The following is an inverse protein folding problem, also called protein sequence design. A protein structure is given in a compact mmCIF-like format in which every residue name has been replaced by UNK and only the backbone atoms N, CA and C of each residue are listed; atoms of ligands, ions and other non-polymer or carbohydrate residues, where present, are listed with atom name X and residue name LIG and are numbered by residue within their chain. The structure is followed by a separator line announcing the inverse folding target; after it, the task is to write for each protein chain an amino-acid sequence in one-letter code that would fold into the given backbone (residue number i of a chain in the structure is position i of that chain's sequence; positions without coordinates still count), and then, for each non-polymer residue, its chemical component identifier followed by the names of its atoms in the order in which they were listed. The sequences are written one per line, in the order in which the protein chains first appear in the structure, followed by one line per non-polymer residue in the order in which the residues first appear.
data_IF_165729201945
#
_entry.id   IF_165729201945
#
_cell.length_a   1.000
_cell.length_b   1.000
_cell.length_c   1.000
_cell.angle_alpha   90.00
_cell.angle_beta   90.00
_cell.angle_gamma   90.00
#
_symmetry.space_group_name_H-M   'P 1'
#
loop_
_entity.id
_entity.type
_entity.pdbx_description
1 polymer ?
#
# COMPACT_ATOMS: atom_id res chain seq x y z
N UNK A 1 -1.11 -2.30 12.71
CA UNK A 1 -2.39 -3.15 11.90
C UNK A 1 -3.62 -2.00 12.70
N UNK A 2 -4.13 -1.73 11.70
CA UNK A 2 -5.34 -1.34 12.01
C UNK A 2 -6.51 -2.41 12.46
N UNK A 3 -7.28 -1.75 13.52
CA UNK A 3 -8.41 -2.21 14.32
C UNK A 3 -9.68 -2.30 13.03
N UNK A 4 -10.56 -3.68 12.86
CA UNK A 4 -11.43 -3.94 11.87
C UNK A 4 -12.45 -4.93 12.19
N UNK A 5 -13.79 -4.68 11.63
CA UNK A 5 -14.50 -5.73 11.67
C UNK A 5 -15.16 -5.66 10.24
N UNK A 6 -15.81 -6.74 10.05
CA UNK A 6 -16.51 -6.58 8.97
C UNK A 6 -17.55 -7.80 8.53
N UNK A 7 -18.59 -7.61 7.36
CA UNK A 7 -19.37 -8.69 7.24
C UNK A 7 -19.15 -9.40 5.43
N UNK A 8 -19.23 -10.63 5.42
CA UNK A 8 -18.52 -11.16 4.17
C UNK A 8 -20.06 -12.01 3.88
N UNK A 9 -20.51 -12.06 2.78
CA UNK A 9 -21.42 -13.33 2.38
C UNK A 9 -21.31 -14.11 0.85
N UNK A 10 -21.95 -14.99 0.83
CA UNK A 10 -21.21 -15.61 -0.86
C UNK A 10 -22.26 -16.46 -1.06
N UNK A 11 -22.96 -16.41 -2.06
CA UNK A 11 -24.32 -17.22 -2.91
C UNK A 11 -23.72 -18.28 -3.91
N UNK A 12 -23.59 -19.50 -3.72
CA UNK A 12 -23.40 -20.52 -4.90
C UNK A 12 -24.64 -20.41 -5.77
N UNK A 13 -24.63 -20.21 -7.34
CA UNK A 13 -25.24 -20.42 -8.02
C UNK A 13 -24.75 -21.30 -9.17
N UNK A 14 -24.12 -22.56 -8.75
CA UNK A 14 -23.46 -23.53 -9.38
C UNK A 14 -22.35 -23.02 -10.21
N UNK A 15 -22.19 -22.80 -10.98
CA UNK A 15 -20.94 -22.12 -12.06
C UNK A 15 -20.85 -21.27 -11.70
N UNK A 16 -20.65 -20.46 -10.84
CA UNK A 16 -20.54 -18.96 -10.59
C UNK A 16 -21.06 -18.66 -9.04
N UNK A 17 -20.42 -18.11 -8.51
CA UNK A 17 -20.86 -17.45 -6.97
C UNK A 17 -20.39 -15.63 -6.89
N UNK A 18 -21.65 -15.54 -6.16
CA UNK A 18 -22.03 -14.04 -5.95
C UNK A 18 -21.72 -13.83 -4.63
N UNK A 19 -20.42 -12.76 -4.80
CA UNK A 19 -20.53 -12.51 -3.08
C UNK A 19 -20.60 -11.10 -2.96
N UNK A 20 -20.12 -10.75 -1.24
CA UNK A 20 -20.04 -9.29 -0.90
C UNK A 20 -18.81 -9.36 0.52
N UNK A 21 -18.64 -8.05 0.28
CA UNK A 21 -17.72 -8.03 1.39
C UNK A 21 -17.84 -6.50 1.92
N UNK A 22 -17.95 -6.29 3.00
CA UNK A 22 -17.64 -4.89 4.38
C UNK A 22 -16.91 -4.74 4.72
N UNK A 23 -15.61 -3.83 5.11
CA UNK A 23 -14.89 -3.69 6.00
C UNK A 23 -14.65 -2.67 6.13
N UNK A 24 -15.25 -2.37 7.57
CA UNK A 24 -14.58 -1.30 8.89
C UNK A 24 -13.55 -1.05 9.41
N UNK A 25 -12.86 0.16 9.04
CA UNK A 25 -11.97 0.68 9.77
C UNK A 25 -11.98 1.61 11.17
N UNK A 26 -11.65 1.08 12.28
CA UNK A 26 -11.92 1.91 13.34
C UNK A 26 -10.94 2.07 14.53
N UNK A 27 -10.49 3.11 15.12
CA UNK A 27 -9.63 3.49 16.22
C UNK A 27 -9.57 2.80 17.39
N UNK A 28 -9.06 1.96 18.14
CA UNK A 28 -9.59 1.34 19.32
C UNK A 28 -9.26 2.00 20.62
N UNK A 29 -8.60 3.38 20.93
CA UNK A 29 -8.17 4.42 21.96
C UNK A 29 -9.74 4.96 21.66
N UNK A 30 -10.11 6.10 21.05
CA UNK A 30 -11.64 6.55 21.05
C UNK A 30 -12.39 6.24 20.76
N UNK A 31 -12.79 5.21 19.71
CA UNK A 31 -13.84 4.66 19.06
C UNK A 31 -13.94 4.84 17.77
N UNK A 32 -13.33 6.44 17.35
CA UNK A 32 -14.20 7.05 15.82
C UNK A 32 -13.53 5.93 14.90
N UNK A 33 -14.76 5.91 13.86
CA UNK A 33 -13.94 5.47 12.46
C UNK A 33 -12.95 5.79 11.18
N UNK A 34 -12.09 4.95 11.08
CA UNK A 34 -10.73 5.10 10.48
C UNK A 34 -11.64 5.65 9.01
N UNK A 35 -10.53 5.54 8.01
CA UNK A 35 -10.74 6.68 6.69
C UNK A 35 -11.39 7.12 6.33
N UNK A 36 -11.11 8.44 6.89
CA UNK A 36 -12.33 9.45 6.71
C UNK A 36 -13.39 9.81 7.32
N UNK A 37 -13.87 8.98 8.46
CA UNK A 37 -15.26 8.65 8.68
C UNK A 37 -16.05 7.76 8.13
N UNK A 38 -15.61 7.12 7.28
CA UNK A 38 -16.42 6.06 6.30
C UNK A 38 -17.05 4.75 7.21
N UNK A 39 -17.91 4.65 7.00
CA UNK A 39 -18.43 3.35 7.88
C UNK A 39 -17.86 1.62 6.94
N UNK A 40 -17.81 1.91 5.72
CA UNK A 40 -16.87 0.43 5.68
C UNK A 40 -15.63 1.39 4.67
N UNK A 41 -14.80 1.49 5.30
CA UNK A 41 -13.90 2.54 4.33
C UNK A 41 -12.68 1.87 3.94
N UNK A 42 -12.34 0.82 4.59
CA UNK A 42 -11.44 -0.33 4.03
C UNK A 42 -12.02 -1.28 2.87
N UNK A 43 -13.17 -1.69 2.54
CA UNK A 43 -13.70 -2.77 1.68
C UNK A 43 -15.35 -2.50 1.82
N UNK A 44 -15.91 -2.32 0.55
CA UNK A 44 -16.88 -2.46 0.55
C UNK A 44 -17.19 -2.76 -1.06
N UNK A 45 -17.54 -3.96 -1.27
CA UNK A 45 -17.49 -5.19 -2.85
C UNK A 45 -18.40 -6.26 -2.88
N UNK A 46 -18.63 -5.70 -4.37
CA UNK A 46 -20.01 -7.02 -4.62
C UNK A 46 -18.50 -7.43 -5.87
N UNK A 47 -18.73 -9.41 -5.75
CA UNK A 47 -17.87 -9.77 -6.58
C UNK A 47 -19.09 -10.83 -7.12
N UNK A 48 -18.41 -11.21 -8.46
CA UNK A 48 -18.76 -12.44 -9.40
C UNK A 48 -17.20 -13.85 -9.11
N UNK A 49 -17.36 -14.65 -8.85
CA UNK A 49 -16.60 -15.43 -9.15
C UNK A 49 -16.59 -16.80 -9.60
N UNK A 50 -15.80 -17.58 -10.56
CA UNK A 50 -15.73 -18.85 -11.07
C UNK A 50 -14.41 -19.62 -11.17
N UNK A 51 -14.84 -20.30 -12.34
CA UNK A 51 -13.00 -21.06 -12.86
C UNK A 51 -12.33 -19.94 -13.69
N UNK A 52 -12.97 -18.95 -14.40
CA UNK A 52 -12.31 -18.08 -14.76
C UNK A 52 -11.66 -16.98 -13.93
N UNK A 53 -11.94 -16.63 -12.50
CA UNK A 53 -11.35 -15.87 -11.22
C UNK A 53 -12.45 -15.42 -10.74
N UNK A 54 -12.26 -14.17 -10.56
CA UNK A 54 -12.95 -12.73 -9.70
C UNK A 54 -13.22 -11.59 -10.09
N UNK A 55 -14.46 -11.27 -10.88
CA UNK A 55 -14.43 -9.95 -10.69
C UNK A 55 -15.21 -8.76 -9.95
N UNK A 56 -14.48 -8.00 -8.77
CA UNK A 56 -14.99 -6.83 -7.86
C UNK A 56 -15.30 -5.87 -8.57
N UNK A 57 -16.30 -5.27 -7.73
CA UNK A 57 -17.00 -4.02 -8.13
C UNK A 57 -17.35 -2.99 -6.64
N UNK A 58 -17.02 -1.65 -6.32
CA UNK A 58 -16.80 -0.94 -5.52
C UNK A 58 -15.38 -0.41 -4.68
N UNK A 59 -15.49 -0.04 -3.73
CA UNK A 59 -14.28 0.37 -2.88
C UNK A 59 -13.58 -0.54 -2.10
N UNK A 60 -12.39 -1.08 -3.31
CA UNK A 60 -11.15 -1.79 -2.17
C UNK A 60 -9.49 -1.27 -2.73
N UNK A 61 -8.52 -1.77 -1.75
CA UNK A 61 -7.46 -1.88 -1.85
C UNK A 61 -6.58 -1.57 -3.37
N UNK A 62 -5.76 -0.75 -4.24
CA UNK A 62 -5.03 -1.11 -4.99
C UNK A 62 -4.13 -2.41 -5.06
N UNK A 63 -4.04 -2.70 -6.52
CA UNK A 63 -3.26 -3.78 -6.93
C UNK A 63 -1.66 -3.36 -6.41
N UNK A 64 -1.42 -1.99 -6.57
CA UNK A 64 0.00 -1.86 -5.96
C UNK A 64 0.01 -1.75 -4.52
N UNK A 65 -0.81 -2.05 -3.36
CA UNK A 65 -0.93 -2.49 -2.40
C UNK A 65 -0.69 -3.75 -1.76
N UNK A 66 -0.81 -3.89 -0.14
CA UNK A 66 -1.46 -5.35 0.39
C UNK A 66 -2.49 -5.20 0.91
N UNK A 67 -3.41 -4.70 0.10
CA UNK A 67 -4.72 -4.23 1.60
C UNK A 67 -5.52 -4.74 -0.16
N UNK A 68 -6.84 -5.31 1.14
CA UNK A 68 -8.22 -5.59 -0.06
C UNK A 68 -7.87 -6.90 -0.94
N UNK A 69 -8.99 -7.17 -1.75
CA UNK A 69 -8.81 -8.50 -2.80
C UNK A 69 -8.17 -8.85 -3.60
N UNK A 70 -7.44 -7.89 -4.27
CA UNK A 70 -6.46 -8.07 -4.99
C UNK A 70 -5.19 -7.25 -4.85
N UNK A 71 -4.65 -6.53 -4.06
CA UNK A 71 -3.10 -6.18 -3.46
C UNK A 71 -2.47 -7.23 -3.71
N UNK A 72 -1.01 -6.98 -4.78
CA UNK A 72 0.12 -7.73 -4.94
C UNK A 72 0.94 -7.51 -3.83
N UNK A 73 1.15 -6.59 -2.75
CA UNK A 73 2.29 -6.57 -2.44
C UNK A 73 2.51 -7.15 -0.59
N UNK A 74 1.77 -7.63 -0.88
CA UNK A 74 1.53 -8.24 0.68
C UNK A 74 3.13 -9.18 1.16
N UNK A 75 3.17 -9.69 -0.09
CA UNK A 75 4.95 -10.43 0.08
C UNK A 75 6.00 -10.03 -0.08
N UNK A 76 6.23 -8.40 -0.18
CA UNK A 76 7.50 -8.17 -0.72
C UNK A 76 7.70 -7.36 0.65
N UNK A 77 7.57 -7.49 1.71
CA UNK A 77 8.38 -7.01 3.17
C UNK A 77 7.59 -7.78 4.64
N UNK A 78 9.09 -8.41 5.04
CA UNK A 78 8.58 -8.76 6.63
C UNK A 78 7.19 -8.26 7.29
N UNK A 79 6.97 -6.75 6.88
CA UNK A 79 6.57 -5.93 8.21
C UNK A 79 4.90 -5.99 7.70
N UNK A 80 4.45 -6.08 6.27
CA UNK A 80 3.37 -6.26 5.24
C UNK A 80 3.01 -4.41 5.02
N UNK A 81 2.02 -4.17 5.58
CA UNK A 81 1.34 -2.58 5.09
C UNK A 81 1.27 -2.56 6.68
N UNK A 82 1.87 -2.81 7.74
CA UNK A 82 2.21 -2.89 9.09
C UNK A 82 3.08 -1.64 9.41
N UNK A 83 3.59 -1.00 10.28
CA UNK A 83 4.08 0.05 10.76
C UNK A 83 4.86 1.09 9.19
N UNK A 84 3.58 1.32 8.53
CA UNK A 84 3.97 2.18 7.44
C UNK A 84 5.00 3.17 7.27
N UNK A 85 5.16 3.70 8.09
CA UNK A 85 6.59 5.19 8.48
C UNK A 85 7.77 4.49 8.92
N UNK A 86 7.65 3.03 9.13
CA UNK A 86 9.06 2.53 9.44
C UNK A 86 9.49 1.52 8.03
N UNK A 87 8.39 0.97 7.11
CA UNK A 87 8.55 -0.33 6.31
C UNK A 87 8.79 0.55 5.31
N UNK A 88 8.45 -0.49 3.72
CA UNK A 88 9.02 -0.35 2.93
C UNK A 88 7.63 1.07 1.97
N UNK A 89 7.09 1.33 2.80
CA UNK A 89 6.19 1.61 1.91
C UNK A 89 6.97 3.90 1.36
N UNK A 90 7.32 3.97 2.75
CA UNK A 90 7.67 5.03 2.67
C UNK A 90 9.35 5.29 1.75
N UNK A 91 9.88 4.40 1.27
CA UNK A 91 10.89 3.94 0.60
C UNK A 91 10.97 4.05 -0.61
N UNK A 92 9.68 3.37 -0.70
CA UNK A 92 9.93 2.88 -2.31
C UNK A 92 9.03 3.52 -3.25
N UNK A 93 7.71 4.61 -2.42
CA UNK A 93 7.42 5.56 -3.48
C UNK A 93 5.81 4.90 -4.22
N UNK A 94 5.01 4.12 -3.45
CA UNK A 94 3.67 3.79 -4.35
C UNK A 94 2.63 4.27 -4.31
N UNK A 95 1.50 4.12 -5.24
CA UNK A 95 0.57 4.54 -5.03
C UNK A 95 -0.48 3.34 -4.06
N UNK A 96 -0.83 3.28 -3.15
CA UNK A 96 -0.95 2.64 -2.00
C UNK A 96 -2.25 3.14 -1.40
N UNK A 97 -3.07 2.99 -1.86
CA UNK A 97 -4.22 3.62 -1.47
C UNK A 97 -5.42 3.04 -1.62
N UNK A 98 -6.82 2.88 -0.76
CA UNK A 98 -8.04 2.64 -1.42
C UNK A 98 -8.59 3.53 -2.05
N UNK A 99 -9.60 3.08 -3.86
CA UNK A 99 -9.92 3.39 -4.16
C UNK A 99 -11.56 3.38 -4.46
N UNK A 100 -12.34 4.37 -4.50
CA UNK A 100 -14.20 4.29 -4.78
C UNK A 100 -14.06 3.80 -6.44
N UNK A 101 -15.40 3.25 -6.63
CA UNK A 101 -15.97 3.46 -7.91
C UNK A 101 -14.65 2.95 -9.01
N UNK A 102 -14.53 1.65 -8.28
CA UNK A 102 -13.61 0.47 -8.94
C UNK A 102 -14.05 -0.49 -9.38
N UNK A 103 -13.78 -0.81 -10.59
CA UNK A 103 -13.68 -2.53 -10.80
C UNK A 103 -12.49 -3.25 -10.92
N UNK A 104 -12.19 -4.02 -10.53
CA UNK A 104 -11.08 -5.19 -10.34
C UNK A 104 -11.15 -6.46 -10.90
N UNK A 105 -10.07 -7.21 -11.10
CA UNK A 105 -9.88 -8.80 -11.65
C UNK A 105 -9.04 -9.28 -10.69
N UNK A 106 -9.29 -10.22 -10.32
CA UNK A 106 -8.06 -11.72 -10.19
C UNK A 106 -8.12 -12.51 -10.75
N UNK A 107 -6.99 -13.03 -11.30
CA UNK A 107 -7.24 -14.85 -12.12
C UNK A 107 -7.19 -15.57 -11.28
N UNK A 108 -7.62 -16.82 -11.32
CA UNK A 108 -7.29 -18.00 -11.09
C UNK A 108 -5.62 -17.87 -10.84
N UNK A 109 -5.13 -19.50 -10.51
CA UNK A 109 -3.55 -19.21 -10.45
C UNK A 109 -3.47 -20.56 -10.80
N UNK A 110 -2.32 -19.93 -12.44
CA UNK A 110 -2.56 -21.31 -13.66
C UNK A 110 -0.74 -21.42 -13.63
N UNK A 111 -0.09 -22.71 -13.33
CA UNK A 111 0.85 -23.42 -13.41
C UNK A 111 1.96 -22.39 -12.05
N UNK A 112 1.42 -21.61 -10.97
CA UNK A 112 2.05 -20.48 -10.07
C UNK A 112 1.76 -19.30 -10.46
N UNK A 113 1.07 -18.90 -11.91
CA UNK A 113 0.93 -17.42 -11.94
C UNK A 113 -0.46 -17.01 -11.76
N UNK A 114 -0.01 -16.32 -11.53
CA UNK A 114 -1.26 -15.24 -11.12
C UNK A 114 -1.50 -13.70 -12.01
N UNK A 115 -2.23 -13.07 -11.91
CA UNK A 115 -2.84 -11.46 -12.19
C UNK A 115 -4.01 -10.99 -12.00
N UNK A 116 -3.20 -9.94 -11.50
CA UNK A 116 -4.89 -8.50 -11.21
C UNK A 116 -4.64 -7.74 -11.51
N UNK A 117 -5.92 -6.76 -11.74
CA UNK A 117 -5.84 -5.64 -12.66
C UNK A 117 -7.01 -4.42 -11.61
N UNK A 118 -6.93 -3.54 -12.01
CA UNK A 118 -8.03 -2.32 -11.27
C UNK A 118 -8.21 -1.12 -12.59
N UNK A 119 -9.53 -1.20 -12.03
CA UNK A 119 -9.78 0.64 -12.69
C UNK A 119 -10.14 1.49 -11.87
N UNK A 120 -10.22 2.52 -11.03
CA UNK A 120 -10.95 3.54 -10.42
C UNK A 120 -11.53 4.25 -11.13
N UNK A 121 -13.03 4.99 -11.59
CA UNK A 121 -13.44 5.79 -12.35
C UNK A 121 -13.36 7.37 -11.67
N UNK A 122 -13.24 7.30 -10.11
CA UNK A 122 -13.32 8.14 -9.47
C UNK A 122 -12.66 7.70 -7.93
N UNK A 123 -11.50 8.42 -8.20
CA UNK A 123 -10.67 7.45 -6.93
C UNK A 123 -10.96 7.68 -5.24
N UNK A 124 -11.54 8.97 -5.43
CA UNK A 124 -11.84 9.42 -3.88
C UNK A 124 -13.25 10.18 -4.25
N UNK A 125 -14.81 9.54 -3.79
CA UNK A 125 -15.71 10.27 -3.93
C UNK A 125 -16.36 10.92 -2.52
N UNK A 126 -15.33 11.21 -1.87
CA UNK A 126 -15.36 12.31 -0.65
C UNK A 126 -14.74 13.39 -0.30
N UNK A 127 -13.43 13.12 -1.30
CA UNK A 127 -12.65 14.43 -1.31
C UNK A 127 -13.30 15.50 -1.56
N UNK A 128 -13.10 16.73 -1.46
CA UNK A 128 -13.84 18.27 -0.95
C UNK A 128 -13.49 18.76 -2.84
N UNK A 129 -12.56 18.31 -3.14
CA UNK A 129 -11.88 18.69 -4.38
C UNK A 129 -12.65 18.06 -5.79
N UNK A 130 -13.01 16.78 -5.12
CA UNK A 130 -13.92 16.17 -6.91
C UNK A 130 -15.05 15.79 -6.24
N UNK A 131 -15.49 16.22 -5.50
CA UNK A 131 -17.30 15.88 -4.47
C UNK A 131 -18.27 16.09 -6.01
N UNK A 132 -17.96 17.49 -6.90
CA UNK A 132 -18.50 17.70 -8.05
C UNK A 132 -18.23 17.14 -9.38
N UNK A 133 -17.06 16.69 -9.44
CA UNK A 133 -16.60 15.61 -10.65
C UNK A 133 -17.43 14.09 -10.74
N UNK A 134 -17.68 14.57 -11.95
CA UNK A 134 -18.93 13.29 -12.57
C UNK A 134 -17.45 12.11 -12.68
N UNK A 135 -18.20 10.45 -12.61
CA UNK A 135 -17.59 9.30 -12.49
C UNK A 135 -16.52 9.40 -14.59
N UNK A 136 -15.65 9.12 -14.33
CA UNK A 136 -14.54 8.98 -15.71
C UNK A 136 -14.63 10.08 -16.16
N UNK A 137 -14.59 11.20 -16.21
CA UNK A 137 -14.78 12.42 -16.47
C UNK A 137 -13.49 13.43 -16.22
N UNK A 138 -12.67 14.05 -17.02
CA UNK A 138 -11.15 14.33 -16.93
C UNK A 138 -11.27 15.17 -15.50
N UNK A 139 -12.23 16.03 -14.99
CA UNK A 139 -12.18 16.12 -13.22
C UNK A 139 -11.88 15.73 -12.16
N UNK A 140 -11.99 14.35 -12.51
CA UNK A 140 -11.78 13.41 -11.05
C UNK A 140 -10.55 12.85 -11.53
N UNK A 141 -9.94 12.33 -10.82
CA UNK A 141 -8.78 11.18 -10.61
C UNK A 141 -9.16 9.96 -10.76
N UNK A 142 -8.68 9.16 -11.14
CA UNK A 142 -8.69 7.89 -11.94
C UNK A 142 -7.63 7.16 -11.69
N UNK A 143 -7.91 6.36 -11.47
CA UNK A 143 -6.21 5.22 -11.01
C UNK A 143 -6.52 3.80 -11.80
N UNK A 144 -5.72 3.29 -12.52
CA UNK A 144 -5.41 2.24 -13.45
C UNK A 144 -4.42 1.60 -12.65
N UNK A 145 -4.61 0.11 -13.01
CA UNK A 145 -2.92 -0.91 -12.13
C UNK A 145 -3.37 -2.27 -13.05
N UNK A 146 -2.50 -2.87 -13.09
CA UNK A 146 -2.03 -4.40 -13.40
C UNK A 146 -0.99 -4.69 -12.74
N UNK A 147 -1.12 -6.41 -12.18
CA UNK A 147 0.35 -7.14 -11.88
C UNK A 147 0.12 -8.13 -12.20
N UNK A 148 0.91 -8.97 -11.89
CA UNK A 148 1.63 -10.39 -12.61
C UNK A 148 2.36 -10.74 -11.54
N UNK A 149 2.26 -11.89 -10.87
CA UNK A 149 2.67 -12.86 -9.69
C UNK A 149 2.70 -13.89 -10.00
N UNK A 150 3.97 -14.94 -9.75
CA UNK A 150 4.30 -15.56 -9.83
C UNK A 150 4.57 -16.73 -7.93
N UNK A 151 3.77 -17.62 -7.84
CA UNK A 151 4.62 -18.34 -6.65
C UNK A 151 4.70 -20.09 -7.15
N UNK A 152 5.92 -20.47 -6.72
CA UNK A 152 6.54 -21.95 -6.88
C UNK A 152 6.99 -21.92 -5.40
N UNK A 153 6.23 -22.65 -4.26
CA UNK A 153 7.10 -23.65 -3.70
C UNK A 153 7.87 -22.25 -2.68
N UNK A 154 9.14 -22.50 -2.53
CA UNK A 154 9.95 -21.35 -1.77
C UNK A 154 9.65 -19.34 -2.08
N UNK A 155 9.44 -19.40 -3.78
CA UNK A 155 9.44 -18.52 -3.84
C UNK A 155 8.32 -17.56 -4.58
N UNK A 156 7.92 -16.22 -4.14
CA UNK A 156 6.77 -15.77 -4.11
C UNK A 156 7.65 -13.85 -5.02
N UNK A 157 7.05 -14.08 -6.14
CA UNK A 157 7.43 -12.75 -6.83
C UNK A 157 5.99 -12.15 -7.48
N UNK A 158 6.33 -10.14 -7.59
CA UNK A 158 5.43 -10.07 -8.15
C UNK A 158 5.66 -9.09 -8.89
N UNK A 159 5.51 -8.55 -9.96
CA UNK A 159 5.72 -7.42 -10.82
C UNK A 159 4.24 -6.22 -11.15
N UNK A 160 4.23 -5.23 -10.85
CA UNK A 160 3.02 -4.23 -10.54
C UNK A 160 3.67 -3.10 -11.40
N UNK A 161 2.83 -2.67 -12.41
CA UNK A 161 2.53 -1.03 -13.27
C UNK A 161 1.09 -0.45 -12.51
N UNK A 162 1.51 0.29 -11.87
CA UNK A 162 0.15 1.02 -11.53
C UNK A 162 0.19 3.01 -12.43
N UNK A 163 -0.65 3.71 -12.42
CA UNK A 163 -1.06 4.64 -13.23
C UNK A 163 -2.24 5.67 -13.05
N UNK A 164 -1.80 6.75 -12.22
CA UNK A 164 -2.55 7.80 -11.75
C UNK A 164 -3.02 8.91 -12.75
N UNK A 165 -4.40 8.94 -13.15
CA UNK A 165 -4.45 10.22 -14.13
C UNK A 165 -4.90 11.30 -13.40
N UNK A 166 -4.52 12.09 -12.71
CA UNK A 166 -5.11 12.92 -12.08
C UNK A 166 -6.05 13.72 -12.35
N UNK A 167 -6.85 14.58 -11.83
CA UNK A 167 -7.86 15.26 -12.38
C UNK A 167 -7.63 16.57 -12.35
N UNK A 168 -8.53 17.93 -13.30
CA UNK A 168 -7.96 19.03 -13.19
C UNK A 168 -8.04 19.57 -11.94
N UNK A 169 -7.01 19.47 -11.80
CA UNK A 169 -6.16 20.43 -10.69
C UNK A 169 -4.63 20.45 -10.66
N UNK A 170 -4.78 21.71 -10.84
CA UNK A 170 -3.56 22.84 -11.69
C UNK A 170 -2.05 22.46 -10.61
N UNK A 171 -2.56 21.43 -9.79
CA UNK A 171 -1.02 21.28 -9.24
C UNK A 171 -0.01 20.03 -9.95
N UNK A 172 -0.56 19.67 -10.22
CA UNK A 172 -0.19 18.70 -11.54
C UNK A 172 0.15 18.77 -12.96
N UNK A 173 1.63 18.56 -12.89
CA UNK A 173 2.08 18.75 -14.72
C UNK A 173 1.63 17.55 -15.08
N UNK A 174 1.30 16.27 -14.94
CA UNK A 174 0.58 15.21 -16.08
C UNK A 174 0.58 14.40 -14.93
N UNK A 175 -0.19 13.01 -15.73
CA UNK A 175 -0.47 11.50 -14.66
C UNK A 175 1.13 10.86 -14.08
N UNK A 176 0.69 10.58 -13.09
CA UNK A 176 1.51 9.68 -12.34
C UNK A 176 1.33 8.08 -12.73
N UNK A 177 3.19 7.52 -12.44
CA UNK A 177 3.07 6.23 -12.85
C UNK A 177 4.15 5.59 -11.34
N UNK A 178 4.18 4.07 -11.31
CA UNK A 178 4.85 3.53 -10.82
C UNK A 178 4.98 1.58 -11.50
N UNK A 179 6.60 1.26 -11.77
CA UNK A 179 6.44 -0.04 -11.82
C UNK A 179 6.78 -0.53 -10.25
N UNK A 180 7.21 -1.70 -10.34
CA UNK A 180 6.96 -2.26 -8.78
C UNK A 180 7.46 -3.33 -9.01
N UNK A 181 8.85 -3.73 -8.54
CA UNK A 181 8.93 -5.62 -8.78
C UNK A 181 9.21 -6.23 -7.01
N UNK A 182 8.88 -6.66 -6.38
CA UNK A 182 9.53 -7.50 -4.99
C UNK A 182 9.10 -8.91 -5.02
N UNK A 183 9.17 -9.46 -4.00
CA UNK A 183 9.09 -10.86 -3.71
C UNK A 183 9.69 -11.27 -2.51
N UNK A 184 9.57 -12.69 -2.26
CA UNK A 184 10.17 -12.90 -0.89
C UNK A 184 11.01 -14.65 -1.62
N UNK A 185 11.86 -14.76 -1.13
CA UNK A 185 11.74 -16.22 -1.00
C UNK A 185 12.47 -17.25 0.28
N UNK A 186 12.10 -18.24 0.66
CA UNK A 186 11.48 -19.05 1.89
C UNK A 186 13.11 -20.02 1.59
N UNK A 187 13.60 -19.93 2.71
CA UNK A 187 14.86 -21.12 2.65
C UNK A 187 14.61 -21.84 3.95
N UNK A 188 12.94 -21.82 4.01
CA UNK A 188 12.95 -23.01 5.54
C UNK A 188 13.36 -22.19 7.44
N UNK A 189 14.66 -21.79 6.86
CA UNK A 189 15.36 -21.31 8.22
C UNK A 189 15.23 -19.81 8.38
N UNK A 190 14.91 -19.33 7.33
CA UNK A 190 14.72 -17.48 7.20
C UNK A 190 13.80 -17.49 6.03
N UNK A 191 13.76 -16.28 5.71
CA UNK A 191 12.52 -15.49 4.34
C UNK A 191 12.93 -14.31 4.26
N UNK A 192 13.48 -14.61 3.33
CA UNK A 192 14.41 -13.14 2.43
C UNK A 192 13.21 -12.80 1.92
N UNK A 193 13.19 -11.10 1.41
CA UNK A 193 11.99 -10.67 0.87
C UNK A 193 13.42 -9.01 -0.02
N UNK A 194 12.55 -8.57 -0.96
CA UNK A 194 13.02 -7.63 -1.67
C UNK A 194 12.52 -6.87 -2.53
N UNK A 195 12.24 -5.53 -2.35
CA UNK A 195 11.10 -4.50 -3.71
C UNK A 195 11.92 -3.58 -4.25
N UNK A 196 11.80 -3.19 -5.38
CA UNK A 196 12.44 -2.10 -5.94
C UNK A 196 11.13 -0.74 -6.52
N UNK A 197 11.15 -0.11 -6.86
CA UNK A 197 10.03 0.36 -7.70
C UNK A 197 10.71 1.62 -8.09
N UNK A 198 10.10 2.31 -9.47
CA UNK A 198 10.33 3.32 -10.30
C UNK A 198 8.98 4.20 -10.65
N UNK A 199 9.04 5.59 -10.04
CA UNK A 199 8.27 6.49 -10.17
C UNK A 199 8.27 7.80 -10.71
N UNK A 200 7.30 8.06 -11.14
CA UNK A 200 7.01 9.28 -12.33
C UNK A 200 5.76 10.08 -11.48
N UNK A 201 5.90 11.20 -11.42
CA UNK A 201 4.83 12.34 -10.98
C UNK A 201 4.18 11.30 -9.96
N UNK A 202 4.66 10.97 -9.14
CA UNK A 202 3.51 9.96 -7.77
C UNK A 202 3.43 11.42 -6.82
N UNK A 203 2.42 11.84 -6.42
CA UNK A 203 2.59 12.83 -5.01
C UNK A 203 2.22 11.91 -3.70
N UNK A 204 1.61 10.55 -3.84
CA UNK A 204 1.88 9.82 -2.48
C UNK A 204 3.24 9.37 -1.70
N UNK A 205 4.41 9.72 -2.61
CA UNK A 205 5.55 9.86 -2.38
C UNK A 205 5.66 10.85 -1.58
N UNK A 206 5.17 11.96 -1.37
CA UNK A 206 5.34 12.99 -0.67
C UNK A 206 4.97 12.91 0.81
N UNK A 207 3.77 12.27 1.12
CA UNK A 207 2.73 11.85 2.38
C UNK A 207 4.21 11.63 3.40
N UNK A 208 4.79 10.79 2.84
CA UNK A 208 5.75 10.01 4.14
C UNK A 208 7.27 10.75 4.57
N UNK A 209 7.15 12.23 3.59
CA UNK A 209 8.35 13.28 4.30
C UNK A 209 7.55 14.17 5.21
N UNK A 210 8.16 14.16 6.49
CA UNK A 210 7.56 14.99 7.70
C UNK A 210 8.81 16.10 7.92
N UNK A 211 8.83 16.70 6.87
CA UNK A 211 10.00 18.17 6.98
C UNK A 211 8.97 19.06 7.68
N UNK A 212 9.59 19.81 8.79
CA UNK A 212 8.94 21.12 9.10
C UNK A 212 8.35 22.03 7.69
N UNK A 213 7.37 22.05 7.29
CA UNK A 213 6.98 22.94 6.18
C UNK A 213 6.24 23.91 6.90
N UNK A 214 6.55 25.41 6.35
CA UNK A 214 5.68 26.06 7.12
C UNK A 214 3.91 26.25 6.57
N UNK A 215 3.18 26.13 7.41
CA UNK A 215 1.32 25.75 6.68
C UNK A 215 1.24 26.11 5.65
N UNK A 216 1.81 27.62 5.74
CA UNK A 216 1.43 28.72 4.26
C UNK A 216 1.95 28.01 2.61
N UNK A 217 2.67 27.03 3.07
CA UNK A 217 3.36 26.93 1.92
C UNK A 217 3.50 25.10 1.49
N UNK A 218 2.02 24.86 1.66
CA UNK A 218 1.90 23.38 1.10
C UNK A 218 1.61 22.81 -0.50
N UNK A 219 3.15 23.32 -0.89
CA UNK A 219 3.41 23.21 -2.01
C UNK A 219 3.32 21.54 -2.25
N UNK A 220 2.41 20.78 -2.77
CA UNK A 220 2.35 19.34 -2.87
C UNK A 220 3.56 19.32 -3.82
N UNK A 221 4.56 18.58 -3.72
CA UNK A 221 5.39 17.48 -5.00
C UNK A 221 5.37 16.90 -5.56
N UNK A 222 5.56 17.05 -6.66
CA UNK A 222 5.39 15.94 -7.80
C UNK A 222 6.83 14.89 -8.13
N UNK A 223 6.92 13.86 -7.13
CA UNK A 223 7.85 13.34 -7.27
C UNK A 223 7.96 11.99 -8.39
N UNK A 224 9.65 12.19 -8.52
CA UNK A 224 9.85 11.15 -9.59
C UNK A 224 11.68 10.72 -8.94
N UNK A 225 11.44 9.65 -9.24
CA UNK A 225 12.81 8.90 -8.15
C UNK A 225 12.47 7.78 -8.51
N UNK A 226 13.11 6.75 -7.35
CA UNK A 226 13.41 5.27 -7.39
C UNK A 226 13.37 4.70 -6.07
N UNK A 227 13.47 3.77 -5.38
CA UNK A 227 12.95 3.10 -4.23
C UNK A 227 13.47 1.73 -4.14
N UNK A 228 14.20 1.40 -2.78
CA UNK A 228 14.42 -0.13 -3.39
C UNK A 228 14.56 -0.40 -1.54
N UNK A 229 14.02 -1.87 -1.02
CA UNK A 229 14.76 -1.97 0.00
C UNK A 229 14.32 -3.68 0.17
N UNK A 230 15.22 -4.20 1.31
CA UNK A 230 15.66 -5.84 1.70
C UNK A 230 15.31 -5.70 3.16
N UNK A 231 14.91 -6.88 3.30
CA UNK A 231 13.90 -7.93 4.70
C UNK A 231 14.43 -9.21 4.79
N UNK A 232 13.99 -9.70 6.26
CA UNK A 232 14.36 -10.54 6.58
C UNK A 232 13.48 -10.99 7.89
N UNK A 233 12.83 -12.28 7.82
CA UNK A 233 12.06 -12.78 8.93
C UNK A 233 12.61 -14.04 9.47
N UNK A 234 12.96 -14.45 10.20
CA UNK A 234 13.40 -15.78 11.26
C UNK A 234 12.69 -15.84 12.08
N UNK A 235 12.05 -17.34 12.31
CA UNK A 235 11.43 -17.78 12.93
C UNK A 235 12.98 -18.31 14.44
N UNK A 236 12.73 -17.27 15.63
CA UNK A 236 13.54 -17.30 16.66
C UNK A 236 12.87 -17.43 18.09
N UNK A 237 13.44 -18.49 18.76
CA UNK A 237 12.02 -17.94 20.46
C UNK A 237 11.27 -18.15 20.75
N UNK A 238 10.53 -18.89 19.87
CA UNK A 238 8.85 -19.39 19.67
C UNK A 238 8.33 -17.93 18.91
N UNK A 239 8.87 -17.27 18.68
CA UNK A 239 8.28 -16.38 17.39
C UNK A 239 8.69 -15.89 16.30
N UNK A 240 8.73 -14.62 15.42
CA UNK A 240 9.34 -14.62 14.42
C UNK A 240 10.29 -12.66 14.53
N UNK A 241 11.41 -13.06 14.41
CA UNK A 241 11.75 -11.59 14.40
C UNK A 241 12.19 -11.00 12.85
N UNK A 242 11.77 -9.96 12.54
CA UNK A 242 11.82 -9.50 11.42
C UNK A 242 12.48 -8.25 11.27
N UNK A 243 13.65 -7.88 10.10
CA UNK A 243 14.10 -6.84 9.78
C UNK A 243 14.20 -5.97 8.54
N UNK A 244 14.35 -5.00 8.33
CA UNK A 244 14.08 -4.07 7.00
C UNK A 244 14.96 -3.09 6.94
N UNK A 245 15.56 -3.07 5.85
CA UNK A 245 16.58 -1.36 5.23
C UNK A 245 15.80 -1.34 3.98
N UNK A 246 15.62 0.11 3.82
CA UNK A 246 15.28 0.68 2.55
C UNK A 246 15.85 1.92 2.22
N UNK A 247 15.42 2.47 1.25
CA UNK A 247 16.48 3.69 0.32
C UNK A 247 15.28 4.16 -0.58
N UNK A 248 15.25 5.04 -0.86
CA UNK A 248 14.52 6.71 -1.46
C UNK A 248 15.69 7.07 -2.11
N UNK A 249 15.27 7.50 -3.71
CA UNK A 249 16.29 8.82 -4.39
C UNK A 249 15.21 9.11 -5.16
N UNK A 250 14.69 10.19 -4.94
CA UNK A 250 13.68 10.90 -6.11
C UNK A 250 13.73 13.17 -5.84
N UNK A 251 13.53 13.47 -7.36
CA UNK A 251 14.10 14.78 -7.54
C UNK A 251 12.00 15.17 -7.57
N UNK A 252 11.77 16.61 -7.70
CA UNK A 252 10.25 17.16 -7.95
C UNK A 252 10.48 17.14 -9.27
N UNK A 253 9.52 16.87 -9.49
CA UNK A 253 9.23 16.93 -11.38
C UNK A 253 9.48 18.25 -12.18
N UNK A 254 8.66 19.29 -11.39
CA UNK A 254 8.78 20.72 -11.81
C UNK A 254 9.99 21.53 -11.67
N UNK A 255 10.57 21.20 -10.37
CA UNK A 255 11.71 21.81 -9.65
C UNK A 255 13.05 20.92 -9.59
N UNK A 256 13.55 20.73 -10.78
CA UNK A 256 14.83 19.40 -10.90
C UNK A 256 16.07 19.88 -9.73
N UNK A 257 16.04 20.92 -9.07
CA UNK A 257 17.30 21.33 -7.91
C UNK A 257 16.45 21.04 -6.45
N UNK A 258 15.40 20.45 -6.88
CA UNK A 258 14.88 19.67 -5.09
C UNK A 258 14.59 18.34 -4.98
N UNK A 259 15.76 17.95 -4.28
CA UNK A 259 16.06 16.24 -3.92
C UNK A 259 15.46 16.04 -2.36
N UNK A 260 14.70 14.45 -2.73
CA UNK A 260 14.65 14.01 -1.65
C UNK A 260 15.12 13.13 -1.45
N UNK A 261 15.59 12.36 -0.31
CA UNK A 261 16.61 11.38 0.51
C UNK A 261 16.22 10.56 1.19
N UNK A 262 15.57 9.75 1.32
CA UNK A 262 15.13 8.60 2.38
C UNK A 262 16.02 7.49 2.92
N UNK A 263 16.53 7.23 3.96
CA UNK A 263 16.61 5.73 4.79
C UNK A 263 15.56 5.47 5.76
N UNK A 264 15.06 4.19 5.75
CA UNK A 264 14.43 3.44 6.71
C UNK A 264 15.20 2.29 7.16
N UNK A 265 15.43 1.92 8.70
CA UNK A 265 15.91 0.67 9.18
C UNK A 265 14.60 0.01 10.15
N UNK A 266 14.13 -0.93 10.00
CA UNK A 266 13.18 -1.38 10.82
C UNK A 266 13.69 -2.94 11.41
N UNK A 267 13.46 -2.89 12.52
CA UNK A 267 13.42 -4.36 13.50
C UNK A 267 11.86 -4.35 13.80
N UNK A 268 11.73 -5.72 14.44
CA UNK A 268 10.67 -6.20 15.26
C UNK A 268 10.20 -7.60 15.46
N UNK A 269 9.59 -8.41 16.35
CA UNK A 269 10.02 -9.04 16.89
C UNK A 269 7.99 -9.57 16.97
N UNK A 270 7.24 -10.54 16.46
CA UNK A 270 6.06 -10.88 17.18
C UNK A 270 6.33 -12.34 17.72
N UNK A 271 5.31 -12.26 18.62
CA UNK A 271 5.01 -13.87 19.14
C UNK A 271 4.03 -14.32 19.25
N UNK A 272 3.47 -15.40 19.07
CA UNK A 272 2.19 -16.09 19.21
C UNK A 272 1.90 -16.38 20.44
N UNK A 273 0.44 -15.56 21.55
CA UNK A 273 0.11 -16.36 22.62
C UNK A 273 -0.76 -17.46 22.08
N UNK A 274 -1.36 -17.37 21.14
CA UNK A 274 -2.29 -18.58 20.78
C UNK A 274 -2.76 -18.21 18.90
N UNK A 275 -3.23 -19.31 18.41
CA UNK A 275 -4.05 -19.69 16.98
C UNK A 275 -4.69 -18.16 16.62
N UNK A 276 -4.82 -17.32 17.19
CA UNK A 276 -5.76 -16.76 17.47
C UNK A 276 -5.67 -14.73 18.09
N UNK A 277 -4.16 -14.96 19.29
CA UNK A 277 -3.74 -13.65 19.95
C UNK A 277 -2.25 -13.90 19.18
N UNK A 278 -1.61 -12.45 19.13
CA UNK A 278 -0.62 -12.82 18.82
C UNK A 278 0.29 -10.89 19.64
N UNK A 279 1.34 -11.05 20.16
CA UNK A 279 2.05 -9.79 20.97
C UNK A 279 3.02 -9.40 19.74
N UNK A 280 3.20 -7.77 19.55
CA UNK A 280 4.57 -7.77 19.26
C UNK A 280 5.06 -6.04 19.18
N UNK A 281 6.03 -6.15 19.06
CA UNK A 281 7.33 -4.86 19.38
C UNK A 281 7.84 -4.56 18.23
N UNK A 282 7.79 -3.08 17.93
CA UNK A 282 8.60 -2.88 16.73
C UNK A 282 9.84 -1.54 16.91
N UNK A 283 10.60 -1.05 16.34
CA UNK A 283 11.21 0.30 16.27
C UNK A 283 12.16 0.18 14.97
N UNK A 284 12.11 1.28 14.95
CA UNK A 284 13.06 1.90 13.84
C UNK A 284 13.73 3.05 13.69
N UNK A 285 14.41 3.65 13.05
CA UNK A 285 14.92 4.79 12.50
C UNK A 285 15.21 5.30 11.03
N UNK A 286 14.52 6.59 10.35
CA UNK A 286 14.30 7.17 9.17
C UNK A 286 14.97 8.20 9.32
N UNK A 287 15.41 8.48 8.31
CA UNK A 287 16.42 9.51 8.17
C UNK A 287 15.49 10.35 6.72
N UNK A 288 15.23 11.56 6.34
CA UNK A 288 14.97 12.39 5.27
C UNK A 288 15.71 13.06 5.57
N UNK A 289 15.92 13.45 3.91
CA UNK A 289 16.93 14.80 3.83
C UNK A 289 16.12 15.57 1.90
N UNK A 290 16.21 16.72 2.28
CA UNK A 290 15.78 17.45 1.13
C UNK A 290 16.84 18.51 0.61
N UNK A 291 17.29 18.46 -0.15
CA UNK A 291 18.43 19.22 -0.81
C UNK A 291 17.89 20.07 -1.51
N UNK A 292 18.11 21.54 -1.45
CA UNK A 292 17.16 22.35 -2.07
C UNK A 292 17.96 23.92 -1.98
N UNK A 293 17.01 24.74 -2.01
CA UNK A 293 18.26 26.25 -1.43
C UNK A 293 18.88 26.22 -0.28
N UNK A 294 17.65 25.78 0.47
CA UNK A 294 17.95 25.19 2.19
C UNK A 294 18.75 23.63 2.55
N UNK A 295 19.32 22.83 3.19
CA UNK A 295 19.34 21.33 3.24
C UNK A 295 18.60 21.13 4.76
N UNK A 296 17.89 20.51 4.63
CA UNK A 296 17.32 20.04 5.71
C UNK A 296 17.65 18.11 6.03
N UNK A 297 17.53 18.00 7.31
CA UNK A 297 17.65 16.77 7.52
C UNK A 297 17.20 16.72 8.73
N UNK A 298 15.94 15.62 8.68
CA UNK A 298 14.72 15.28 9.97
C UNK A 298 15.78 13.52 9.97
N UNK A 299 15.60 13.22 11.23
CA UNK A 299 16.09 11.84 12.01
C UNK A 299 15.00 11.95 12.82
N UNK A 300 14.40 10.37 12.55
CA UNK A 300 13.57 10.21 13.41
C UNK A 300 13.57 8.71 13.98
N UNK A 301 13.21 8.46 15.04
CA UNK A 301 13.73 7.02 16.00
C UNK A 301 11.57 6.99 16.12
N UNK A 302 11.34 5.74 16.03
CA UNK A 302 9.87 5.41 16.00
C UNK A 302 9.79 3.69 17.35
N UNK A 303 8.86 3.82 18.14
CA UNK A 303 8.91 2.48 18.92
C UNK A 303 7.61 2.25 18.80
N UNK A 304 6.99 0.76 18.41
CA UNK A 304 5.43 0.70 19.18
C UNK A 304 5.45 -0.57 19.25
N UNK A 305 4.20 -1.13 19.26
CA UNK A 305 4.44 -2.55 20.58
C UNK A 305 2.61 -2.69 20.72
N UNK A 306 2.44 -3.92 20.65
CA UNK A 306 0.30 -3.99 20.65
C UNK A 306 0.15 -5.26 20.29
N UNK A 307 -1.01 -5.71 20.58
CA UNK A 307 -1.83 -6.90 20.83
C UNK A 307 -2.92 -6.99 19.64
N UNK A 308 -2.42 -8.32 18.79
CA UNK A 308 -3.76 -8.66 17.71
C UNK A 308 -4.53 -9.49 17.82
N UNK A 309 -6.09 -9.68 18.01
CA UNK A 309 -6.80 -10.92 18.15
C UNK A 309 -7.68 -10.81 17.38
N UNK A 310 -7.29 -12.13 16.68
CA UNK A 310 -9.00 -12.14 15.57
C UNK A 310 -9.78 -13.24 16.05
N UNK A 311 -11.09 -12.42 16.04
CA UNK A 311 -12.66 -13.18 16.47
C UNK A 311 -12.91 -14.37 15.94
#
# INVERSE_FOLDING_TARGET
SGSRWGLKGTEDLGNVKVGFQLESGFNSDDGASAQGGRLFGRQATVSVSGAYGTVYAGRLGSVSSDMGSVGMLGGVSPFGSSFTDLGTHGSTGSAWARYDNAIAYASPMIAGFYANAMYSFKADSKSVKEVKAAENKPEATRYAAAGLGYKNGALDAVLVFDYTLYGNDTTHLGNGWSVILGGNYDFGVAKAFAKATYFDNQTDAEDVFHFPVDADSHKLFNLKGWGASLGASVPVFGGNFMAEVGYRDSEDVEYHNIDFKRWNTTVGYNYALSKRTSVYATGGWVQEKLDAAAKIKVNRVLVGGGLIHNF
#
